data_IF_198844529157
#
_entry.id   IF_198844529157
#
_cell.length_a   1.000
_cell.length_b   1.000
_cell.length_c   1.000
_cell.angle_alpha   90.00
_cell.angle_beta   90.00
_cell.angle_gamma   90.00
#
_symmetry.space_group_name_H-M   'P 1'
#
loop_
_entity.id
_entity.type
_entity.pdbx_description
1 polymer ?
#
# COMPACT_ATOMS: atom_id res chain seq x y z
N UNK A 1 -5.89 12.39 10.96
CA UNK A 1 -7.28 12.11 10.38
C UNK A 1 -8.00 11.79 11.90
N UNK A 2 -7.89 11.04 12.61
CA UNK A 2 -8.85 10.83 14.21
C UNK A 2 -9.01 12.44 14.73
N UNK A 3 -7.62 12.53 14.89
CA UNK A 3 -7.73 13.52 16.22
C UNK A 3 -8.40 15.36 15.53
N UNK A 4 -8.43 15.78 14.04
CA UNK A 4 -8.80 16.24 12.47
C UNK A 4 -10.30 16.48 13.16
N UNK A 5 -11.18 15.03 12.62
CA UNK A 5 -12.18 14.56 12.88
C UNK A 5 -12.90 14.95 14.33
N UNK A 6 -12.10 14.48 15.47
CA UNK A 6 -12.89 14.96 16.86
C UNK A 6 -12.67 16.53 16.91
N UNK A 7 -11.87 17.28 16.39
CA UNK A 7 -11.86 18.70 16.49
C UNK A 7 -12.58 19.17 15.95
N UNK A 8 -13.27 18.62 14.60
CA UNK A 8 -14.24 19.35 13.35
C UNK A 8 -15.48 19.09 14.41
N UNK A 9 -15.54 17.77 14.81
CA UNK A 9 -17.07 17.42 15.50
C UNK A 9 -17.38 18.48 16.64
N UNK A 10 -16.51 19.03 17.78
CA UNK A 10 -16.08 19.77 18.83
C UNK A 10 -16.66 20.96 18.31
N UNK A 11 -16.11 21.64 17.64
CA UNK A 11 -16.83 23.05 16.52
C UNK A 11 -17.91 22.62 15.78
N UNK A 12 -17.86 22.02 15.22
CA UNK A 12 -19.93 21.66 15.23
C UNK A 12 -20.78 21.62 15.79
N UNK A 13 -20.67 21.29 16.97
CA UNK A 13 -21.57 20.90 17.85
C UNK A 13 -21.48 22.42 19.10
N UNK A 14 -20.21 23.06 18.86
CA UNK A 14 -20.80 24.55 19.75
C UNK A 14 -21.22 25.11 18.70
N UNK A 15 -21.41 25.38 17.04
CA UNK A 15 -21.65 26.01 16.46
C UNK A 15 -23.37 25.70 16.27
N UNK A 16 -23.66 24.65 16.53
CA UNK A 16 -25.31 24.06 16.84
C UNK A 16 -25.72 24.75 17.78
N UNK A 17 -25.09 24.32 18.84
CA UNK A 17 -25.29 25.26 20.38
C UNK A 17 -25.90 26.75 19.72
N UNK A 18 -25.39 28.01 18.74
CA UNK A 18 -25.66 29.06 18.99
C UNK A 18 -26.85 29.20 17.71
N UNK A 19 -27.00 28.26 17.65
CA UNK A 19 -28.52 28.36 16.61
C UNK A 19 -28.95 29.71 15.94
N UNK A 20 -28.04 30.05 14.89
CA UNK A 20 -28.75 31.41 14.52
C UNK A 20 -28.26 30.67 12.39
N UNK A 21 -28.90 31.70 11.92
CA UNK A 21 -29.12 31.62 10.31
C UNK A 21 -27.19 32.04 9.91
N UNK A 22 -26.59 32.65 10.90
CA UNK A 22 -25.39 32.88 9.82
C UNK A 22 -24.38 31.65 10.63
N UNK A 23 -24.49 30.53 12.04
CA UNK A 23 -23.91 29.50 11.76
C UNK A 23 -24.57 28.50 11.26
N UNK A 24 -25.71 27.98 10.76
CA UNK A 24 -26.03 27.45 9.89
C UNK A 24 -25.21 27.45 8.32
N UNK A 25 -25.28 28.72 7.82
CA UNK A 25 -24.06 28.91 6.60
C UNK A 25 -22.77 28.32 6.96
N UNK A 26 -22.42 28.58 8.22
CA UNK A 26 -20.73 28.39 8.36
C UNK A 26 -20.68 26.63 8.67
N UNK A 27 -21.84 25.92 9.00
CA UNK A 27 -21.92 25.09 8.73
C UNK A 27 -22.25 23.76 7.74
N UNK A 28 -22.89 24.75 7.07
CA UNK A 28 -22.94 23.82 5.49
C UNK A 28 -21.82 24.02 4.84
N UNK A 29 -20.98 25.53 4.88
CA UNK A 29 -19.44 25.41 4.41
C UNK A 29 -18.54 24.21 5.13
N UNK A 30 -18.21 24.06 6.43
CA UNK A 30 -17.70 23.45 7.05
C UNK A 30 -17.52 21.55 6.46
N UNK A 31 -19.12 21.50 5.86
CA UNK A 31 -19.51 19.94 5.70
C UNK A 31 -19.36 19.65 4.59
N UNK A 32 -19.16 20.87 3.65
CA UNK A 32 -19.06 20.81 2.37
C UNK A 32 -17.73 20.63 2.05
N UNK A 33 -16.90 20.96 2.89
CA UNK A 33 -15.52 20.99 2.25
C UNK A 33 -14.85 20.11 3.09
N UNK A 34 -15.26 19.61 4.54
CA UNK A 34 -14.97 18.55 5.40
C UNK A 34 -15.21 17.43 4.62
N UNK A 35 -16.51 16.85 4.19
CA UNK A 35 -16.97 15.46 3.55
C UNK A 35 -16.20 15.16 2.19
N UNK A 36 -16.09 15.71 1.55
CA UNK A 36 -15.29 15.40 0.15
C UNK A 36 -13.88 15.07 0.60
N UNK A 37 -13.01 15.41 1.79
CA UNK A 37 -12.16 15.95 2.40
C UNK A 37 -11.41 14.52 2.89
N UNK A 38 -12.47 13.64 3.39
CA UNK A 38 -12.25 12.59 4.55
C UNK A 38 -12.71 11.49 3.49
N UNK A 39 -13.37 11.71 2.42
CA UNK A 39 -13.81 10.58 1.27
C UNK A 39 -12.34 10.34 0.47
N UNK A 40 -11.68 11.34 0.32
CA UNK A 40 -10.37 11.42 -0.42
C UNK A 40 -9.25 10.74 0.49
N UNK A 41 -9.31 11.05 1.71
CA UNK A 41 -8.13 10.58 2.82
C UNK A 41 -8.11 8.98 2.91
N UNK A 42 -9.76 8.48 3.04
CA UNK A 42 -10.16 7.21 3.12
C UNK A 42 -10.27 6.12 1.94
N UNK A 43 -10.36 7.06 0.71
CA UNK A 43 -9.97 6.36 -0.82
C UNK A 43 -8.71 6.61 -1.13
N UNK A 44 -7.86 7.24 -0.66
CA UNK A 44 -6.77 7.13 -1.05
C UNK A 44 -5.81 6.39 0.27
N UNK A 45 -5.85 5.77 1.51
CA UNK A 45 -5.45 4.85 2.47
C UNK A 45 -6.25 3.40 1.84
N UNK A 46 -7.01 3.03 1.15
CA UNK A 46 -7.32 2.02 1.15
C UNK A 46 -6.62 1.28 -0.46
N UNK A 47 -6.37 2.74 -1.45
CA UNK A 47 -5.47 2.79 -2.30
C UNK A 47 -4.71 1.87 -1.61
N UNK A 48 -3.86 2.65 -1.23
CA UNK A 48 -2.20 2.24 -0.96
C UNK A 48 -2.44 0.99 -0.49
N UNK A 49 -3.47 0.66 0.88
CA UNK A 49 -3.19 -0.63 0.92
C UNK A 49 -3.75 -1.78 0.32
N UNK A 50 -4.12 -1.75 -1.18
CA UNK A 50 -5.17 -2.17 -1.39
C UNK A 50 -3.97 -3.68 -2.10
N UNK A 51 -3.08 -3.75 -1.80
CA UNK A 51 -2.28 -4.69 -1.84
C UNK A 51 -1.41 -4.85 -1.21
N UNK A 52 -0.51 -6.14 -0.35
CA UNK A 52 0.43 -6.39 0.27
C UNK A 52 1.36 -7.38 0.39
N UNK A 53 2.46 -6.20 0.35
CA UNK A 53 3.89 -7.37 0.26
C UNK A 53 4.62 -7.33 1.59
N UNK A 54 4.88 -9.03 1.63
CA UNK A 54 5.35 -9.22 2.89
C UNK A 54 6.81 -9.95 2.69
N UNK A 55 7.49 -9.76 3.40
CA UNK A 55 8.80 -9.93 3.47
C UNK A 55 9.09 -11.26 4.64
N UNK A 56 8.97 -12.53 4.55
CA UNK A 56 9.81 -13.67 5.40
C UNK A 56 11.18 -13.56 5.75
N UNK A 57 11.68 -13.79 6.74
CA UNK A 57 13.08 -14.26 6.99
C UNK A 57 13.74 -15.30 6.20
N UNK A 58 13.19 -16.19 5.96
CA UNK A 58 13.12 -17.39 5.05
C UNK A 58 13.28 -16.79 3.21
N UNK A 59 13.59 -15.83 3.17
CA UNK A 59 13.59 -14.88 1.67
C UNK A 59 12.60 -15.50 0.95
N UNK A 60 11.27 -15.39 1.58
CA UNK A 60 10.05 -16.08 1.04
C UNK A 60 9.36 -14.70 0.97
N UNK A 61 8.53 -14.23 -0.29
CA UNK A 61 8.08 -13.30 -0.65
C UNK A 61 6.38 -13.59 -0.33
N UNK A 62 5.68 -12.84 0.22
CA UNK A 62 3.84 -12.99 0.19
C UNK A 62 3.29 -12.11 -0.47
N UNK A 63 2.60 -12.11 -1.59
CA UNK A 63 2.15 -11.08 -2.35
C UNK A 63 -0.23 -11.58 -1.74
N UNK A 64 -0.10 -10.75 -1.05
CA UNK A 64 -1.25 -10.22 -0.64
C UNK A 64 -2.15 -9.49 -1.52
N UNK A 65 -3.40 -9.88 -2.23
CA UNK A 65 -4.41 -8.85 -2.27
C UNK A 65 -5.86 -8.88 -1.58
N UNK A 66 -6.27 -7.63 -1.50
CA UNK A 66 -7.86 -7.53 -0.76
C UNK A 66 -8.95 -8.35 -1.68
N UNK A 67 -9.65 -9.30 -0.71
CA UNK A 67 -11.21 -10.17 -1.57
C UNK A 67 -12.07 -8.72 -1.16
N UNK A 68 -13.37 -9.28 -2.23
CA UNK A 68 -14.18 -7.82 -1.99
C UNK A 68 -14.86 -7.52 -0.99
N UNK A 69 -14.58 -8.34 -0.11
CA UNK A 69 -14.74 -8.69 1.67
C UNK A 69 -13.60 -8.24 2.39
N UNK A 70 -12.35 -7.24 2.03
CA UNK A 70 -11.63 -7.04 2.72
C UNK A 70 -10.96 -7.87 3.41
N UNK A 71 -10.74 -9.16 3.16
CA UNK A 71 -10.28 -9.87 3.67
C UNK A 71 -8.68 -10.37 2.81
N UNK A 72 -7.69 -10.05 3.72
CA UNK A 72 -6.06 -10.28 2.66
C UNK A 72 -6.10 -11.81 2.03
N UNK A 73 -6.17 -12.05 0.95
CA UNK A 73 -6.01 -13.57 0.26
C UNK A 73 -4.78 -13.34 0.06
N UNK A 74 -3.91 -14.27 0.31
CA UNK A 74 -2.26 -14.63 -0.88
C UNK A 74 -2.75 -14.94 -1.76
N UNK A 75 -2.01 -14.30 -2.63
CA UNK A 75 -2.43 -14.56 -4.22
C UNK A 75 -1.06 -15.43 -4.74
N UNK A 76 0.04 -14.89 -4.33
CA UNK A 76 1.69 -15.54 -4.93
C UNK A 76 2.45 -15.23 -3.60
N UNK A 77 3.13 -16.48 -3.92
CA UNK A 77 4.63 -16.83 -2.88
C UNK A 77 5.75 -17.20 -3.91
N UNK A 78 6.66 -16.70 -3.83
CA UNK A 78 7.99 -16.33 -4.56
C UNK A 78 9.47 -16.49 -3.54
N UNK A 79 10.30 -17.29 -4.26
CA UNK A 79 11.20 -16.40 -3.00
C UNK A 79 11.87 -15.17 -3.83
N UNK A 80 12.71 -14.24 -2.77
CA UNK A 80 13.36 -13.17 -3.79
C UNK A 80 14.40 -13.44 -4.59
N UNK A 81 15.03 -14.98 -4.87
CA UNK A 81 15.72 -15.02 -6.10
C UNK A 81 15.22 -14.58 -7.28
N UNK A 82 13.58 -15.61 -7.25
CA UNK A 82 13.05 -15.68 -8.73
C UNK A 82 12.57 -14.36 -8.69
N UNK A 83 12.85 -12.96 -8.31
CA UNK A 83 12.48 -11.47 -8.88
C UNK A 83 13.87 -11.21 -9.92
N UNK A 84 13.37 -11.54 -11.18
CA UNK A 84 14.38 -11.18 -12.54
C UNK A 84 14.58 -9.84 -12.22
N UNK A 85 13.07 -8.47 -12.03
CA UNK A 85 13.07 -7.59 -12.44
C UNK A 85 12.39 -6.26 -11.25
N UNK A 86 12.95 -5.17 -11.27
CA UNK A 86 12.45 -4.33 -10.04
C UNK A 86 12.19 -3.28 -10.79
N UNK A 87 11.15 -2.68 -10.76
CA UNK A 87 10.76 -1.41 -11.36
C UNK A 87 9.98 -0.35 -10.38
N UNK A 88 10.60 1.16 -10.29
CA UNK A 88 9.93 1.89 -9.72
C UNK A 88 9.69 2.98 -10.68
N UNK A 89 7.83 3.54 -10.51
CA UNK A 89 7.46 4.63 -11.34
C UNK A 89 6.92 5.52 -10.44
N UNK A 90 7.37 6.57 -9.95
CA UNK A 90 7.27 7.85 -9.26
C UNK A 90 5.59 7.94 -9.49
N UNK A 91 4.72 8.16 -8.33
CA UNK A 91 3.26 8.79 -8.73
C UNK A 91 2.90 10.39 -7.73
N UNK A 92 1.95 10.55 -8.23
CA UNK A 92 1.62 11.88 -7.59
C UNK A 92 0.95 11.17 -6.28
N UNK A 93 1.35 12.50 -4.97
CA UNK A 93 0.42 12.26 -3.56
C UNK A 93 1.65 11.34 -2.88
N UNK A 94 3.41 11.76 -2.92
CA UNK A 94 4.17 10.94 -2.34
C UNK A 94 4.23 9.53 -2.83
N UNK A 95 3.48 8.83 -3.89
CA UNK A 95 3.60 7.66 -3.59
C UNK A 95 4.02 7.07 -4.85
N UNK A 96 4.84 5.63 -4.95
CA UNK A 96 5.54 4.88 -5.79
C UNK A 96 4.99 3.85 -6.60
N UNK A 97 4.76 3.52 -7.69
CA UNK A 97 4.64 2.07 -8.40
C UNK A 97 5.41 1.19 -8.46
N UNK A 98 5.48 0.13 -7.52
CA UNK A 98 6.36 -0.97 -7.81
C UNK A 98 5.97 -1.69 -8.89
N UNK A 99 6.21 -2.37 -9.96
CA UNK A 99 6.14 -3.62 -10.39
C UNK A 99 7.61 -4.40 -10.45
N UNK A 100 7.50 -5.62 -10.22
CA UNK A 100 8.69 -7.12 -10.51
C UNK A 100 8.10 -8.18 -10.89
N UNK A 101 8.63 -7.98 -11.77
CA UNK A 101 8.77 -9.59 -12.61
C UNK A 101 9.11 -10.98 -12.08
N UNK A 102 8.55 -11.60 -11.86
CA UNK A 102 8.91 -12.82 -10.90
C UNK A 102 8.71 -14.11 -11.86
N UNK A 103 9.61 -14.96 -12.09
CA UNK A 103 9.65 -16.35 -12.44
C UNK A 103 8.94 -17.08 -11.82
N UNK A 104 8.08 -18.13 -12.27
CA UNK A 104 7.47 -19.15 -11.71
C UNK A 104 7.09 -19.23 -10.24
N UNK A 105 6.08 -18.34 -9.81
CA UNK A 105 5.46 -18.22 -8.37
C UNK A 105 4.62 -19.12 -8.60
N UNK A 106 4.10 -19.43 -7.10
CA UNK A 106 3.06 -20.04 -6.36
C UNK A 106 1.94 -19.89 -6.45
N UNK A 107 0.95 -19.95 -6.75
CA UNK A 107 -0.35 -19.25 -6.88
C UNK A 107 -1.17 -20.22 -5.62
N UNK A 108 -1.58 -19.27 -4.66
CA UNK A 108 -2.40 -20.23 -3.51
C UNK A 108 -3.61 -19.82 -3.28
N UNK A 109 -4.20 -19.35 -4.13
CA UNK A 109 -5.50 -19.41 -4.02
C UNK A 109 -6.75 -20.26 -3.99
N UNK A 110 -7.34 -21.21 -2.91
CA UNK A 110 -7.87 -22.58 -2.95
C UNK A 110 -7.36 -23.20 -3.65
N UNK A 111 -6.34 -23.36 -4.15
CA UNK A 111 -5.27 -24.91 -4.43
C UNK A 111 -3.67 -24.37 -4.99
N UNK A 112 -2.86 -25.11 -4.07
CA UNK A 112 -1.46 -24.59 -4.49
C UNK A 112 -0.78 -25.22 -6.12
N UNK A 113 -0.52 -24.42 -6.80
CA UNK A 113 -0.02 -24.63 -8.41
C UNK A 113 1.40 -23.77 -8.56
N UNK A 114 2.10 -24.37 -8.86
CA UNK A 114 3.41 -23.73 -9.72
C UNK A 114 3.21 -22.82 -11.12
N UNK A 115 2.60 -21.86 -11.37
CA UNK A 115 2.59 -21.05 -12.77
C UNK A 115 3.58 -21.63 -13.91
N UNK A 116 4.89 -21.75 -13.63
CA UNK A 116 5.48 -22.01 -14.94
C UNK A 116 5.88 -21.26 -15.72
N UNK A 117 5.71 -19.65 -15.23
CA UNK A 117 5.22 -18.59 -16.24
C UNK A 117 6.04 -17.29 -15.15
N UNK A 118 6.50 -16.27 -16.27
CA UNK A 118 6.93 -15.17 -15.67
C UNK A 118 5.49 -14.40 -15.65
N UNK A 119 5.22 -13.57 -14.84
CA UNK A 119 4.39 -12.72 -14.15
C UNK A 119 4.85 -11.58 -13.42
N UNK A 120 4.44 -10.68 -13.81
CA UNK A 120 4.63 -9.06 -13.65
C UNK A 120 3.22 -8.61 -12.50
N UNK A 121 3.60 -8.67 -11.30
CA UNK A 121 2.91 -7.80 -10.69
C UNK A 121 3.00 -6.80 -9.67
N UNK A 122 2.41 -6.07 -9.83
CA UNK A 122 2.52 -4.45 -9.00
C UNK A 122 1.82 -3.71 -7.11
N UNK A 123 2.35 -2.95 -6.71
CA UNK A 123 2.20 -2.79 -6.02
C UNK A 123 2.21 -0.95 -5.42
N UNK A 124 0.96 -0.62 -5.31
CA UNK A 124 1.38 1.28 -4.66
C UNK A 124 1.61 1.20 -3.76
N UNK A 125 2.75 2.08 -3.16
CA UNK A 125 3.12 1.81 -1.95
C UNK A 125 3.55 3.58 -1.95
N UNK A 126 3.40 3.97 -0.56
CA UNK A 126 4.57 5.13 0.08
C UNK A 126 5.69 5.34 -0.57
N UNK A 127 6.57 6.30 -1.29
CA UNK A 127 7.38 6.59 -1.38
C UNK A 127 8.45 6.48 -0.57
N UNK A 128 8.93 6.84 0.37
CA UNK A 128 9.71 6.31 1.74
C UNK A 128 9.76 5.01 1.38
N UNK A 129 8.59 4.22 2.22
CA UNK A 129 8.71 2.70 2.00
C UNK A 129 9.19 2.14 0.73
N UNK A 130 8.71 2.55 -0.44
CA UNK A 130 9.43 1.65 -1.25
C UNK A 130 10.86 1.36 -1.79
N UNK A 131 11.27 3.52 -1.48
CA UNK A 131 12.76 3.75 -1.46
C UNK A 131 13.39 2.50 -0.14
N UNK A 132 13.08 2.34 0.90
CA UNK A 132 13.79 1.89 1.97
C UNK A 132 13.78 -0.05 1.64
N UNK A 133 12.56 -0.22 0.46
CA UNK A 133 12.98 -1.83 0.24
C UNK A 133 13.95 -2.01 -0.97
N UNK A 134 13.68 -1.05 -1.29
CA UNK A 134 14.98 -1.18 -2.93
C UNK A 134 16.43 -1.07 -2.37
N UNK A 135 16.55 -0.14 -0.99
CA UNK A 135 17.60 -0.62 -0.92
C UNK A 135 17.80 -1.52 0.26
N UNK A 136 17.25 -2.29 0.87
CA UNK A 136 17.55 -3.77 1.29
C UNK A 136 17.70 -4.74 0.22
N UNK A 137 17.11 -4.94 -1.22
CA UNK A 137 16.81 -5.66 -2.18
C UNK A 137 18.09 -5.51 -2.76
N UNK A 138 18.98 -4.40 -3.14
CA UNK A 138 19.97 -3.96 -3.51
C UNK A 138 21.08 -4.63 -2.80
N UNK A 139 20.90 -4.23 -1.38
CA UNK A 139 22.11 -4.97 -0.37
C UNK A 139 21.65 -6.18 -0.34
N UNK A 140 21.00 -7.03 -0.38
CA UNK A 140 20.84 -8.71 -0.41
C UNK A 140 21.36 -8.88 -1.58
N UNK A 141 21.19 -8.51 -3.00
CA UNK A 141 21.65 -9.09 -4.33
C UNK A 141 22.96 -8.91 -4.08
N UNK A 142 24.02 -7.60 -3.32
CA UNK A 142 25.53 -7.43 -3.24
C UNK A 142 25.73 -8.53 -2.38
N UNK A 143 25.28 -8.57 -1.25
CA UNK A 143 25.94 -10.00 -0.29
C UNK A 143 25.77 -11.45 -0.96
N UNK A 144 24.69 -11.46 -1.76
CA UNK A 144 25.34 -12.25 -2.86
C UNK A 144 25.95 -12.68 -3.90
N UNK A 145 26.42 -11.88 -3.98
CA UNK A 145 27.79 -11.59 -5.04
C UNK A 145 28.95 -11.17 -4.19
N UNK A 146 29.14 -10.94 -2.99
CA UNK A 146 30.52 -11.39 -2.31
C UNK A 146 30.65 -12.57 -1.76
N UNK A 147 29.97 -13.71 -1.34
CA UNK A 147 29.97 -14.93 -1.32
C UNK A 147 30.37 -16.10 -2.30
N UNK A 148 30.42 -15.21 -3.49
CA UNK A 148 30.75 -15.96 -4.76
C UNK A 148 32.15 -16.18 -5.40
N UNK A 149 32.88 -14.61 -4.12
CA UNK A 149 34.32 -14.69 -4.10
C UNK A 149 35.23 -14.89 -2.92
N UNK A 150 34.81 -16.34 -2.84
CA UNK A 150 36.23 -16.89 -2.40
C UNK A 150 36.58 -18.62 -2.89
N UNK A 151 37.23 -18.53 -4.04
CA UNK A 151 38.04 -20.12 -4.04
C UNK A 151 38.65 -20.97 -3.30
#
# INVERSE_FOLDING_TARGET
MISLSVMILWILKHLIAYNTDFTDKIIIAIVLIYAPLLLWFMGYYLFINGVKLEVHKNNTVQYYTYSSRGLSVLHYQFKLQDIEQITIKKRPFNCAKLTMKIRNPIFLEGYEKNLNKLISISIITDKLKADVFMHEMNQIQNDKSGNQVIK
#
